data_IF_818469308165
#
_entry.id   IF_818469308165
#
_cell.length_a   1.000
_cell.length_b   1.000
_cell.length_c   1.000
_cell.angle_alpha   90.00
_cell.angle_beta   90.00
_cell.angle_gamma   90.00
#
_symmetry.space_group_name_H-M   'P 1'
#
loop_
_entity.id
_entity.type
_entity.pdbx_description
1 polymer ?
#
# COMPACT_ATOMS: atom_id res chain seq x y z
N UNK A 1 44.07 -50.43 57.98
CA UNK A 1 43.77 -49.62 56.61
C UNK A 1 42.57 -50.11 56.72
N UNK A 2 41.72 -48.73 56.05
CA UNK A 2 41.65 -47.54 55.82
C UNK A 2 39.90 -47.48 55.49
N UNK A 3 39.95 -45.95 56.07
CA UNK A 3 38.24 -45.84 55.61
C UNK A 3 38.10 -45.12 54.41
N UNK A 4 36.52 -44.82 54.05
CA UNK A 4 36.42 -44.39 52.99
C UNK A 4 34.50 -44.26 52.98
N UNK A 5 34.37 -43.39 53.90
CA UNK A 5 33.10 -42.61 53.61
C UNK A 5 32.45 -42.39 52.49
N UNK A 6 31.58 -42.04 52.39
CA UNK A 6 31.36 -41.31 50.14
C UNK A 6 30.20 -40.77 50.79
N UNK A 7 31.10 -39.31 50.40
CA UNK A 7 30.49 -38.35 50.66
C UNK A 7 29.61 -37.82 49.07
N UNK A 8 28.30 -37.97 49.14
CA UNK A 8 27.41 -37.36 48.05
C UNK A 8 27.63 -35.66 48.13
N UNK A 9 28.12 -35.09 47.16
CA UNK A 9 28.46 -33.32 46.94
C UNK A 9 27.11 -33.10 46.04
N UNK A 10 25.99 -32.34 46.08
CA UNK A 10 25.10 -32.08 45.26
C UNK A 10 25.30 -30.85 45.08
N UNK A 11 25.97 -30.89 43.72
CA UNK A 11 26.47 -29.37 43.08
C UNK A 11 25.13 -28.40 42.63
N UNK A 12 24.73 -27.56 43.25
CA UNK A 12 23.99 -27.14 42.84
C UNK A 12 23.90 -26.11 41.65
N UNK A 13 23.92 -26.09 40.20
CA UNK A 13 23.95 -25.16 39.14
C UNK A 13 23.05 -24.02 39.20
N UNK A 14 23.32 -23.34 39.68
CA UNK A 14 23.11 -22.17 39.61
C UNK A 14 23.10 -21.56 37.77
N UNK A 15 21.75 -21.62 36.95
CA UNK A 15 21.57 -20.98 35.76
C UNK A 15 22.16 -19.98 35.80
N UNK A 16 22.64 -19.01 35.78
CA UNK A 16 22.72 -17.33 35.38
C UNK A 16 21.93 -17.30 34.25
N UNK A 17 20.86 -16.71 34.45
CA UNK A 17 19.66 -15.92 33.43
C UNK A 17 20.40 -14.29 32.81
N UNK A 18 21.25 -14.35 31.97
CA UNK A 18 21.41 -12.66 31.71
C UNK A 18 20.09 -11.68 31.48
N UNK A 19 20.30 -11.04 32.51
CA UNK A 19 19.34 -9.83 32.30
C UNK A 19 19.86 -8.69 31.50
N UNK A 20 19.28 -8.81 30.38
CA UNK A 20 19.33 -8.18 29.44
C UNK A 20 18.75 -6.56 29.60
N UNK A 21 19.67 -5.71 30.06
CA UNK A 21 18.59 -4.38 30.30
C UNK A 21 18.39 -3.75 29.26
N UNK A 22 17.21 -3.83 29.17
CA UNK A 22 16.59 -2.53 27.95
C UNK A 22 17.05 -1.34 28.37
N UNK A 23 18.20 -0.85 27.34
CA UNK A 23 18.17 0.42 27.58
C UNK A 23 16.93 1.20 27.04
N UNK A 24 16.82 2.13 28.43
CA UNK A 24 15.41 3.15 28.46
C UNK A 24 15.93 4.49 27.07
N UNK A 25 15.88 4.63 26.42
CA UNK A 25 15.84 5.89 25.79
C UNK A 25 15.01 7.11 26.26
N UNK A 26 15.25 7.39 27.12
CA UNK A 26 14.79 8.29 28.05
C UNK A 26 14.53 9.82 26.98
N UNK A 27 12.78 10.01 26.83
CA UNK A 27 12.99 11.04 25.86
C UNK A 27 13.50 12.63 26.08
N UNK A 28 13.99 13.64 25.19
CA UNK A 28 14.08 14.45 25.94
C UNK A 28 13.30 15.46 26.77
N UNK A 29 12.13 15.39 26.52
CA UNK A 29 11.45 15.86 27.55
C UNK A 29 10.26 15.32 28.60
N UNK A 30 10.43 13.53 28.55
CA UNK A 30 10.12 12.94 29.59
C UNK A 30 8.22 12.94 29.36
N UNK A 31 7.80 12.69 28.44
CA UNK A 31 6.66 12.14 27.70
C UNK A 31 6.89 11.26 26.75
N UNK A 32 5.84 10.52 25.87
CA UNK A 32 5.96 9.70 25.28
C UNK A 32 6.84 8.18 25.22
N UNK A 33 6.69 7.16 24.88
CA UNK A 33 7.56 6.00 24.45
C UNK A 33 8.08 5.61 23.24
N UNK A 34 9.16 5.11 23.31
CA UNK A 34 9.99 4.36 21.46
C UNK A 34 8.72 3.87 21.17
N UNK A 35 8.72 3.60 19.81
CA UNK A 35 7.46 3.17 19.21
C UNK A 35 7.92 2.02 18.89
N UNK A 36 7.49 0.32 19.98
CA UNK A 36 8.00 -0.95 19.45
C UNK A 36 7.88 -1.71 17.69
N UNK A 37 8.60 -2.34 17.32
CA UNK A 37 8.69 -2.85 15.96
C UNK A 37 6.98 -3.34 15.81
N UNK A 38 5.81 -3.88 16.72
CA UNK A 38 4.47 -4.19 16.95
C UNK A 38 3.56 -2.76 16.78
N UNK A 39 4.28 -1.30 17.13
CA UNK A 39 3.36 -0.50 17.49
C UNK A 39 3.41 -0.08 16.05
N UNK A 40 5.01 -0.16 14.65
CA UNK A 40 4.99 0.31 13.98
C UNK A 40 4.33 -0.67 12.63
N UNK A 41 3.65 -2.04 13.05
CA UNK A 41 3.72 -3.26 11.85
C UNK A 41 1.74 -2.46 11.19
N UNK A 42 1.51 -1.50 12.32
CA UNK A 42 0.22 -1.36 11.66
C UNK A 42 -0.03 -0.37 10.75
N UNK A 43 1.09 0.03 10.65
CA UNK A 43 1.42 1.42 9.65
C UNK A 43 2.06 0.79 8.70
N UNK A 44 1.95 1.30 7.30
CA UNK A 44 2.77 0.94 6.12
C UNK A 44 2.59 2.60 5.27
N UNK A 45 3.53 2.54 4.37
CA UNK A 45 3.54 3.40 3.49
C UNK A 45 4.35 2.98 1.98
N UNK A 46 3.39 3.31 1.14
CA UNK A 46 3.94 2.98 -0.08
C UNK A 46 4.25 4.18 -1.45
N UNK A 47 5.17 4.37 -1.18
CA UNK A 47 5.59 5.35 -2.09
C UNK A 47 5.89 5.00 -3.71
N UNK A 48 5.90 5.83 -4.91
CA UNK A 48 6.67 5.69 -6.03
C UNK A 48 7.34 4.40 -6.71
N UNK A 49 8.26 3.87 -5.59
CA UNK A 49 9.17 3.04 -5.76
C UNK A 49 8.99 2.16 -5.52
N UNK A 50 8.12 2.10 -5.16
CA UNK A 50 7.26 0.53 -4.19
C UNK A 50 7.84 -0.37 -2.92
N UNK A 51 8.49 0.87 -2.10
CA UNK A 51 9.12 0.35 -0.42
C UNK A 51 7.74 0.14 0.15
N UNK A 52 7.84 -0.49 0.93
CA UNK A 52 6.48 -1.17 2.09
C UNK A 52 5.74 -1.86 0.88
N UNK A 53 5.73 -2.49 -0.38
CA UNK A 53 4.58 -3.10 -1.15
C UNK A 53 4.99 -4.75 -0.30
N UNK A 54 4.07 -5.42 0.55
CA UNK A 54 3.93 -6.43 0.56
C UNK A 54 3.90 -7.95 -0.31
N UNK A 55 4.34 -8.81 -0.24
CA UNK A 55 4.47 -9.82 -1.18
C UNK A 55 3.20 -10.58 -1.11
N UNK A 56 3.23 -10.81 -2.31
CA UNK A 56 1.89 -11.16 -3.03
C UNK A 56 1.83 -11.05 -4.64
N UNK A 57 1.06 -11.56 -5.22
CA UNK A 57 0.52 -11.32 -6.50
C UNK A 57 -0.82 -11.13 -6.88
N UNK A 58 -1.30 -10.90 -7.91
CA UNK A 58 -2.97 -10.74 -8.65
C UNK A 58 -2.47 -10.69 -10.08
N UNK A 59 -4.10 -11.17 -10.92
CA UNK A 59 -4.03 -10.84 -12.24
C UNK A 59 -5.01 -10.27 -12.42
N UNK A 60 -5.18 -9.96 -13.93
CA UNK A 60 -6.83 -9.13 -14.17
C UNK A 60 -7.86 -9.64 -14.07
N UNK A 61 -7.86 -11.36 -14.58
CA UNK A 61 -8.98 -12.29 -14.50
C UNK A 61 -9.39 -12.75 -13.25
N UNK A 62 -8.70 -12.36 -12.00
CA UNK A 62 -9.49 -12.37 -10.90
C UNK A 62 -9.69 -11.41 -10.31
N UNK A 63 -8.48 -10.04 -10.49
CA UNK A 63 -9.48 -8.99 -9.86
C UNK A 63 -10.85 -8.46 -10.82
N UNK A 64 -11.37 -8.96 -12.03
CA UNK A 64 -12.59 -9.00 -12.57
C UNK A 64 -13.66 -9.81 -11.84
N UNK A 65 -13.22 -10.75 -11.16
CA UNK A 65 -14.14 -11.46 -10.18
C UNK A 65 -14.55 -10.70 -8.60
N UNK A 66 -13.37 -10.43 -8.18
CA UNK A 66 -13.45 -8.87 -6.79
C UNK A 66 -14.17 -8.06 -7.13
N UNK A 67 -13.57 -7.65 -8.19
CA UNK A 67 -14.15 -6.44 -8.48
C UNK A 67 -15.89 -6.29 -8.77
N UNK A 68 -16.37 -7.17 -9.92
CA UNK A 68 -17.76 -7.70 -9.67
C UNK A 68 -18.37 -7.74 -8.48
N UNK A 69 -17.95 -8.41 -7.39
CA UNK A 69 -18.54 -8.64 -6.00
C UNK A 69 -18.42 -7.27 -4.88
N UNK A 70 -17.48 -6.65 -5.06
CA UNK A 70 -17.09 -5.65 -4.45
C UNK A 70 -16.81 -4.25 -4.44
N UNK A 71 -16.80 -3.93 -6.05
CA UNK A 71 -16.58 -2.65 -6.28
C UNK A 71 -17.57 -2.03 -7.58
N UNK A 72 -17.96 -3.09 -8.35
CA UNK A 72 -19.39 -2.62 -9.33
C UNK A 72 -20.68 -2.05 -8.91
N UNK A 73 -20.75 -2.11 -7.55
CA UNK A 73 -21.88 -1.65 -7.16
C UNK A 73 -21.99 0.21 -6.85
N UNK A 74 -20.93 0.48 -7.18
CA UNK A 74 -20.37 1.62 -6.86
C UNK A 74 -19.91 2.33 -7.94
N UNK A 75 -18.65 1.43 -8.67
CA UNK A 75 -18.03 1.91 -9.40
C UNK A 75 -18.11 1.85 -10.70
N UNK A 76 -19.84 0.64 -11.39
CA UNK A 76 -20.02 0.60 -12.66
C UNK A 76 -19.05 -0.60 -12.64
N UNK A 77 -20.05 -1.77 -14.09
CA UNK A 77 -19.59 -3.33 -13.99
C UNK A 77 -17.64 -2.98 -14.79
N UNK A 78 -18.34 -1.98 -15.97
CA UNK A 78 -17.03 -1.43 -16.70
C UNK A 78 -16.31 -0.22 -16.07
N UNK A 79 -16.23 -0.13 -15.10
CA UNK A 79 -15.12 1.03 -14.45
C UNK A 79 -15.81 2.25 -14.55
N UNK A 80 -17.23 2.42 -15.27
CA UNK A 80 -17.27 4.11 -15.67
C UNK A 80 -17.86 4.76 -14.65
N UNK A 81 -17.74 4.62 -13.35
CA UNK A 81 -18.58 5.20 -12.26
C UNK A 81 -19.79 5.86 -12.59
N UNK A 82 -20.20 6.02 -10.88
CA UNK A 82 -21.87 6.31 -11.04
C UNK A 82 -22.26 8.12 -12.36
N UNK A 83 -23.14 8.19 -13.10
CA UNK A 83 -23.11 9.44 -13.77
C UNK A 83 -23.61 10.63 -12.55
N UNK A 84 -24.23 10.00 -11.35
CA UNK A 84 -24.82 11.22 -10.69
C UNK A 84 -23.72 11.72 -9.72
N UNK A 85 -23.28 12.99 -9.77
CA UNK A 85 -22.22 13.54 -8.46
C UNK A 85 -22.77 13.24 -6.99
N UNK A 86 -21.80 13.08 -6.34
CA UNK A 86 -21.86 12.36 -5.29
C UNK A 86 -22.71 11.26 -5.09
N UNK A 87 -23.23 10.43 -5.62
CA UNK A 87 -23.77 9.45 -5.77
C UNK A 87 -22.94 8.02 -5.85
N UNK A 88 -22.30 6.71 -5.40
CA UNK A 88 -21.64 5.98 -5.80
C UNK A 88 -20.28 6.22 -6.25
N UNK A 89 -19.63 5.40 -6.52
CA UNK A 89 -18.03 5.63 -7.03
C UNK A 89 -17.99 6.49 -8.45
N UNK A 90 -16.43 7.18 -8.05
CA UNK A 90 -15.75 7.87 -9.27
C UNK A 90 -15.41 6.44 -10.71
N UNK A 91 -15.45 7.64 -11.67
CA UNK A 91 -14.75 6.90 -13.04
C UNK A 91 -13.64 6.43 -12.73
N UNK A 92 -13.14 5.04 -13.09
CA UNK A 92 -11.65 4.64 -12.42
C UNK A 92 -10.63 4.67 -14.05
N UNK A 93 -11.69 4.74 -15.16
CA UNK A 93 -10.97 3.82 -16.80
C UNK A 93 -11.32 5.64 -17.37
N UNK A 94 -10.54 5.71 -18.40
CA UNK A 94 -11.05 6.93 -19.38
C UNK A 94 -10.60 8.48 -19.44
N UNK A 95 -10.61 9.29 -19.74
CA UNK A 95 -10.03 10.44 -19.88
C UNK A 95 -8.85 10.93 -20.64
N UNK A 96 -7.92 9.99 -21.15
CA UNK A 96 -7.03 10.49 -21.75
C UNK A 96 -7.10 11.26 -22.87
N UNK A 97 -6.54 12.31 -22.61
CA UNK A 97 -6.30 13.59 -23.85
C UNK A 97 -7.14 14.37 -22.97
N UNK A 98 -8.05 14.21 -22.34
CA UNK A 98 -8.97 15.05 -21.52
C UNK A 98 -8.58 16.35 -20.78
N UNK A 99 -7.24 16.04 -20.09
CA UNK A 99 -7.00 17.14 -18.96
C UNK A 99 -6.72 18.40 -19.31
N UNK A 100 -6.36 18.86 -20.91
CA UNK A 100 -5.99 20.00 -21.24
C UNK A 100 -8.05 20.85 -21.91
N UNK A 101 -9.10 20.07 -21.91
CA UNK A 101 -9.96 20.24 -22.20
C UNK A 101 -10.77 21.14 -21.04
N UNK A 102 -11.83 21.85 -21.08
CA UNK A 102 -13.26 22.49 -20.50
C UNK A 102 -13.66 21.50 -20.09
N UNK A 103 -13.54 20.37 -20.03
CA UNK A 103 -14.51 19.14 -19.30
C UNK A 103 -13.68 18.14 -18.75
N UNK A 104 -12.62 18.18 -17.75
CA UNK A 104 -11.11 17.28 -17.73
C UNK A 104 -11.34 16.43 -17.21
N UNK A 105 -11.67 14.86 -17.61
CA UNK A 105 -11.92 13.27 -16.90
C UNK A 105 -10.68 12.93 -16.45
N UNK A 106 -10.70 13.17 -15.02
CA UNK A 106 -9.51 12.58 -13.93
C UNK A 106 -9.38 11.13 -13.15
N UNK A 107 -9.24 10.24 -13.67
CA UNK A 107 -9.25 8.94 -13.49
C UNK A 107 -7.98 8.22 -13.44
N UNK A 108 -7.86 7.22 -13.05
CA UNK A 108 -6.67 6.13 -12.63
C UNK A 108 -5.89 6.45 -13.93
N UNK A 109 -6.35 5.99 -15.07
CA UNK A 109 -5.44 5.99 -16.10
C UNK A 109 -4.97 7.49 -17.08
N UNK A 110 -6.14 8.67 -16.77
CA UNK A 110 -5.76 9.87 -17.20
C UNK A 110 -5.19 10.82 -16.26
N UNK A 111 -4.57 10.51 -14.75
CA UNK A 111 -4.16 11.81 -13.94
C UNK A 111 -3.06 11.15 -13.27
N UNK A 112 -3.27 9.82 -12.66
CA UNK A 112 -3.07 9.52 -11.30
C UNK A 112 -1.42 9.16 -12.32
N UNK A 113 -0.47 9.60 -11.35
CA UNK A 113 1.54 9.25 -12.30
C UNK A 113 2.40 8.29 -11.74
N UNK A 114 1.08 7.13 -10.25
CA UNK A 114 1.79 6.13 -9.88
C UNK A 114 0.93 4.91 -9.72
N UNK A 115 1.14 3.92 -9.99
CA UNK A 115 0.19 2.20 -9.85
C UNK A 115 0.37 2.01 -8.44
N UNK A 116 1.42 2.17 -7.93
CA UNK A 116 1.45 2.43 -6.52
C UNK A 116 0.91 3.08 -5.35
N UNK A 117 -0.18 4.06 -5.94
CA UNK A 117 -0.66 4.75 -5.47
C UNK A 117 -2.12 4.15 -5.65
N UNK A 118 -2.05 3.71 -6.72
CA UNK A 118 -3.32 2.73 -6.67
C UNK A 118 -3.75 1.45 -5.45
N UNK A 119 -2.55 1.12 -5.27
CA UNK A 119 -2.18 -0.01 -4.52
C UNK A 119 -2.58 0.34 -2.87
N UNK A 120 -1.96 1.37 -2.68
CA UNK A 120 -1.76 1.79 -0.95
C UNK A 120 -3.43 2.36 -0.77
N UNK A 121 -4.17 3.13 -1.99
CA UNK A 121 -5.06 3.66 -1.86
C UNK A 121 -6.24 2.31 -1.69
N UNK A 122 -6.42 1.30 -2.56
CA UNK A 122 -7.05 0.26 -2.16
C UNK A 122 -7.05 -0.71 -1.18
N UNK A 123 -5.71 -0.99 -0.89
CA UNK A 123 -5.57 -1.49 0.08
C UNK A 123 -6.24 -1.35 1.92
N UNK A 124 -5.70 0.61 1.82
CA UNK A 124 -6.11 1.32 2.72
C UNK A 124 -7.58 1.47 2.94
N UNK A 125 -8.17 2.22 1.96
CA UNK A 125 -9.51 2.70 2.25
C UNK A 125 -10.46 1.80 1.11
N UNK A 126 -10.41 0.73 0.63
CA UNK A 126 -11.42 -0.01 -0.06
C UNK A 126 -10.98 -1.05 0.69
N UNK A 127 -12.84 -2.25 -0.01
CA UNK A 127 -14.25 -1.17 -0.38
C UNK A 127 -14.40 -0.43 0.54
N UNK A 128 -14.71 0.70 0.46
CA UNK A 128 -15.47 1.88 0.87
C UNK A 128 -16.52 1.38 2.23
N UNK A 129 -17.31 0.22 2.78
CA UNK A 129 -18.29 -0.37 3.15
C UNK A 129 -16.95 -1.02 4.35
N UNK A 130 -16.29 -1.27 4.03
CA UNK A 130 -15.00 -2.72 4.77
C UNK A 130 -13.85 -1.90 4.67
N UNK A 131 -13.03 -1.17 4.87
CA UNK A 131 -11.72 -0.91 4.66
C UNK A 131 -10.68 -1.57 5.22
N UNK A 132 -9.33 -2.27 4.47
CA UNK A 132 -8.49 -3.04 4.54
C UNK A 132 -9.11 -4.57 5.40
N UNK A 133 -10.07 -4.81 4.52
CA UNK A 133 -10.81 -6.56 4.45
C UNK A 133 -9.86 -7.32 3.57
N UNK A 134 -9.37 -6.69 2.51
CA UNK A 134 -8.60 -7.02 1.18
C UNK A 134 -7.27 -7.60 1.38
N UNK A 135 -7.36 -8.84 1.21
CA UNK A 135 -5.61 -9.36 1.56
C UNK A 135 -4.90 -9.03 -0.03
N UNK A 136 -3.45 -8.67 0.41
CA UNK A 136 -2.50 -8.47 -0.59
C UNK A 136 -2.68 -8.89 -2.28
N UNK A 137 -2.60 -10.00 -2.19
CA UNK A 137 -3.25 -10.95 -3.60
C UNK A 137 -4.41 -10.21 -4.06
N UNK A 138 -5.47 -10.04 -3.15
CA UNK A 138 -6.79 -9.39 -3.88
C UNK A 138 -6.30 -8.00 -4.61
N UNK A 139 -5.94 -7.27 -3.73
CA UNK A 139 -5.09 -6.29 -3.84
C UNK A 139 -4.53 -6.08 -5.23
N UNK A 140 -3.48 -6.58 -5.48
CA UNK A 140 -2.64 -6.93 -6.70
C UNK A 140 -3.51 -7.15 -7.90
N UNK A 141 -4.65 -8.29 -7.59
CA UNK A 141 -5.26 -8.40 -8.94
C UNK A 141 -6.45 -7.26 -9.01
N UNK A 142 -7.05 -6.92 -8.42
CA UNK A 142 -7.42 -5.38 -8.42
C UNK A 142 -6.93 -4.44 -9.18
N UNK A 143 -5.91 -3.98 -8.62
CA UNK A 143 -4.83 -3.73 -9.65
C UNK A 143 -4.54 -3.15 -10.79
N UNK A 144 -4.47 -5.32 -11.04
CA UNK A 144 -4.05 -5.65 -12.15
C UNK A 144 -5.40 -5.76 -13.45
N UNK A 145 -6.39 -6.15 -12.71
CA UNK A 145 -7.86 -5.49 -13.98
C UNK A 145 -7.99 -4.37 -13.89
N UNK A 146 -8.03 -3.08 -13.05
CA UNK A 146 -7.82 -1.70 -13.60
C UNK A 146 -7.37 -1.11 -14.64
N UNK A 147 -6.03 -1.80 -14.34
CA UNK A 147 -5.09 -1.17 -15.40
C UNK A 147 -5.17 -1.73 -16.63
N UNK A 148 -5.21 -3.28 -16.93
CA UNK A 148 -5.79 -4.00 -17.60
C UNK A 148 -6.87 -3.52 -18.75
N UNK A 149 -7.88 -3.18 -18.26
CA UNK A 149 -9.24 -2.77 -18.86
C UNK A 149 -8.56 -1.06 -19.35
N UNK A 150 -7.93 -0.48 -18.76
CA UNK A 150 -7.47 0.87 -19.00
C UNK A 150 -6.32 0.55 -20.14
N UNK A 151 -5.93 -0.57 -20.47
CA UNK A 151 -4.76 -1.23 -21.60
C UNK A 151 -3.78 -0.32 -21.23
N UNK A 152 -3.11 -0.04 -19.92
CA UNK A 152 -1.93 0.17 -19.32
C UNK A 152 -1.00 -1.38 -19.38
N UNK A 153 -1.20 -1.88 -18.93
CA UNK A 153 -0.31 -3.69 -19.04
C UNK A 153 -1.52 -4.77 -19.73
N UNK A 154 -0.64 -5.49 -20.13
CA UNK A 154 -1.43 -6.68 -20.93
C UNK A 154 -2.19 -7.63 -19.65
N UNK A 155 -3.35 -8.24 -20.53
CA UNK A 155 -4.41 -8.67 -19.62
C UNK A 155 -3.89 -9.79 -19.11
N UNK A 156 -3.06 -10.54 -19.54
CA UNK A 156 -2.39 -11.70 -18.67
C UNK A 156 -1.41 -11.69 -18.13
N UNK A 157 -0.71 -10.56 -17.45
CA UNK A 157 0.16 -10.31 -16.99
C UNK A 157 0.01 -10.56 -15.49
N UNK A 158 0.82 -10.49 -14.95
CA UNK A 158 0.64 -10.45 -13.24
C UNK A 158 2.11 -9.69 -12.58
N UNK A 159 0.60 -8.94 -11.90
CA UNK A 159 0.99 -8.02 -10.92
C UNK A 159 1.69 -8.51 -9.52
N UNK A 160 2.79 -7.92 -9.21
CA UNK A 160 3.19 -7.98 -8.02
C UNK A 160 4.45 -6.84 -7.29
N UNK A 161 5.23 -7.17 -6.10
CA UNK A 161 5.61 -6.08 -5.79
C UNK A 161 7.00 -5.35 -6.37
N UNK A 162 7.14 -6.24 -7.63
CA UNK A 162 8.38 -6.29 -8.28
C UNK A 162 7.81 -5.43 -10.00
N UNK A 163 6.83 -5.93 -9.81
CA UNK A 163 6.66 -5.51 -12.07
C UNK A 163 5.45 -4.00 -10.95
N UNK A 164 4.70 -3.98 -10.31
CA UNK A 164 3.76 -2.79 -9.82
C UNK A 164 4.19 -1.34 -9.79
N UNK A 165 6.18 -1.09 -9.46
CA UNK A 165 6.96 0.18 -9.46
C UNK A 165 7.30 0.37 -10.97
N UNK A 166 6.90 -0.41 -11.78
CA UNK A 166 7.41 -0.73 -12.97
C UNK A 166 6.61 0.07 -14.06
N UNK A 167 5.22 0.11 -13.90
CA UNK A 167 4.34 0.48 -14.47
C UNK A 167 3.85 1.73 -15.51
N UNK A 168 4.51 2.24 -16.10
CA UNK A 168 4.32 3.10 -16.60
C UNK A 168 2.62 3.57 -16.94
N UNK A 169 2.63 4.55 -15.77
CA UNK A 169 0.80 5.36 -16.44
C UNK A 169 1.29 6.48 -17.26
N UNK A 170 0.21 6.63 -18.05
CA UNK A 170 0.21 7.71 -19.11
C UNK A 170 0.21 9.18 -18.68
N UNK A 171 -0.27 9.56 -17.11
CA UNK A 171 0.26 11.21 -16.69
C UNK A 171 1.32 10.51 -15.57
N UNK A 172 2.75 10.20 -16.06
CA UNK A 172 4.12 10.00 -15.20
C UNK A 172 4.38 10.89 -15.02
N UNK A 173 4.67 11.92 -16.28
CA UNK A 173 5.18 13.29 -16.20
C UNK A 173 4.76 14.75 -16.03
N UNK A 174 3.25 14.09 -15.46
CA UNK A 174 2.20 15.32 -15.92
C UNK A 174 1.83 16.31 -14.47
N UNK A 175 3.11 15.90 -13.41
CA UNK A 175 2.68 17.01 -12.48
C UNK A 175 4.63 17.63 -11.91
N UNK A 176 4.39 18.72 -11.59
CA UNK A 176 5.73 19.60 -11.26
C UNK A 176 5.33 20.61 -9.55
N UNK A 177 6.10 20.32 -9.32
CA UNK A 177 6.52 21.17 -7.66
C UNK A 177 5.87 22.69 -8.21
N UNK A 178 5.14 23.14 -6.83
CA UNK A 178 4.54 24.27 -6.82
C UNK A 178 5.87 25.28 -7.12
N UNK A 179 5.49 26.11 -8.54
CA UNK A 179 6.59 26.96 -8.23
C UNK A 179 6.77 28.69 -7.69
N UNK A 180 5.28 28.67 -6.96
CA UNK A 180 5.17 30.00 -6.42
C UNK A 180 6.23 30.15 -5.15
N UNK A 181 6.15 31.49 -4.32
CA UNK A 181 6.02 32.24 -4.94
C UNK A 181 6.70 33.13 -6.29
N UNK A 182 5.60 32.85 -7.50
CA UNK A 182 6.38 33.66 -8.74
C UNK A 182 7.42 34.40 -8.84
N UNK A 183 8.61 33.64 -8.52
CA UNK A 183 9.84 34.49 -8.74
C UNK A 183 9.71 36.28 -9.70
N UNK A 184 9.06 35.87 -10.95
CA UNK A 184 8.45 37.03 -12.08
C UNK A 184 7.86 38.18 -11.66
N UNK A 185 6.60 38.06 -10.46
CA UNK A 185 6.18 38.71 -10.35
C UNK A 185 6.85 39.79 -9.36
N UNK A 186 7.98 39.49 -8.84
CA UNK A 186 8.29 40.18 -7.77
C UNK A 186 10.05 40.87 -8.08
N UNK A 187 9.91 41.18 -9.73
CA UNK A 187 10.72 41.31 -10.06
C UNK A 187 10.52 43.26 -10.39
#
# INVERSE_FOLDING_TARGET
MSMRKLRIIATALVAAVPLVAAAQVQSHYGFGTPATPQDLAKYFSIPADGRGLPPGSGTAANGAKLFADNCAACHGDKLQGNPTAGLGGDKLIGGRGTLATDAPVKTVESYWPYATTLFDYIKRAMPFTSPGTLSDDEVYSLVAYILSEAKIIKANETMDAKSLPKVAMPNRDGFEPDPRPELGLYR
#
